data_IF_756955783190
#
_entry.id   IF_756955783190
#
_cell.length_a   1.000
_cell.length_b   1.000
_cell.length_c   1.000
_cell.angle_alpha   90.00
_cell.angle_beta   90.00
_cell.angle_gamma   90.00
#
_symmetry.space_group_name_H-M   'P 1'
#
loop_
_entity.id
_entity.type
_entity.pdbx_description
1 polymer ?
#
# COMPACT_ATOMS: atom_id res chain seq x y z
N UNK A 1 7.17 21.89 -8.11
CA UNK A 1 6.86 20.97 -6.98
C UNK A 1 6.14 21.71 -6.24
N UNK A 2 4.75 21.76 -6.23
CA UNK A 2 3.14 22.25 -5.55
C UNK A 2 3.56 23.71 -4.41
N UNK A 3 3.51 24.44 -4.78
CA UNK A 3 3.67 25.38 -3.97
C UNK A 3 2.63 25.69 -2.41
N UNK A 4 1.65 25.47 -3.20
CA UNK A 4 1.03 25.57 -2.17
C UNK A 4 0.92 24.43 -0.69
N UNK A 5 1.36 24.63 0.27
CA UNK A 5 1.92 24.00 1.50
C UNK A 5 0.19 23.17 2.14
N UNK A 6 -1.35 23.65 2.11
CA UNK A 6 -2.08 22.81 1.91
C UNK A 6 -2.09 21.93 1.32
N UNK A 7 -2.55 22.24 -0.36
CA UNK A 7 -2.47 21.06 -1.31
C UNK A 7 -1.18 20.10 -0.85
N UNK A 8 -0.29 20.50 -0.59
CA UNK A 8 0.73 19.32 -0.40
C UNK A 8 0.25 18.91 0.85
N UNK A 9 -0.26 19.13 1.97
CA UNK A 9 -0.13 18.59 3.24
C UNK A 9 -1.63 17.50 2.85
N UNK A 10 -2.39 18.01 2.50
CA UNK A 10 -3.66 17.27 1.91
C UNK A 10 -2.80 15.80 1.31
N UNK A 11 -2.54 15.66 0.09
CA UNK A 11 -1.86 14.76 -0.75
C UNK A 11 -1.14 13.70 0.12
N UNK A 12 0.13 14.14 0.71
CA UNK A 12 1.03 13.70 1.87
C UNK A 12 -0.01 12.77 2.73
N UNK A 13 -1.27 13.32 3.56
CA UNK A 13 -1.83 12.94 4.54
C UNK A 13 -2.87 11.70 3.49
N UNK A 14 -3.34 11.90 2.46
CA UNK A 14 -4.63 10.82 1.75
C UNK A 14 -3.28 9.83 1.35
N UNK A 15 -1.78 9.79 1.24
CA UNK A 15 -1.16 8.77 1.20
C UNK A 15 -0.37 8.06 1.81
N UNK A 16 -0.10 8.54 3.09
CA UNK A 16 0.61 7.73 4.10
C UNK A 16 0.36 6.38 4.42
N UNK A 17 -1.39 6.18 4.65
CA UNK A 17 -1.97 4.80 5.11
C UNK A 17 -1.24 3.80 3.93
N UNK A 18 -1.71 4.16 2.61
CA UNK A 18 -1.35 3.23 1.32
C UNK A 18 0.21 3.41 1.30
N UNK A 19 1.01 4.28 1.71
CA UNK A 19 2.44 4.47 1.66
C UNK A 19 2.84 3.00 2.60
N UNK A 20 2.67 2.49 4.14
CA UNK A 20 2.64 2.29 4.30
C UNK A 20 2.22 0.73 4.13
N UNK A 21 1.10 0.91 3.59
CA UNK A 21 0.89 -0.90 3.13
C UNK A 21 1.07 -1.15 2.07
N UNK A 22 1.77 -0.59 1.33
CA UNK A 22 2.61 -0.71 0.07
C UNK A 22 3.76 -0.83 0.08
N UNK A 23 4.56 -0.94 1.03
CA UNK A 23 5.74 -0.84 1.31
C UNK A 23 5.63 -2.41 1.94
N UNK A 24 4.93 -3.06 2.72
CA UNK A 24 4.67 -4.13 3.38
C UNK A 24 4.71 -5.34 2.51
N UNK A 25 3.35 -5.11 1.29
CA UNK A 25 3.12 -5.76 0.37
C UNK A 25 4.40 -5.75 -0.85
N UNK A 26 5.13 -4.57 -1.01
CA UNK A 26 6.38 -4.58 -2.04
C UNK A 26 7.54 -5.58 -1.62
N UNK A 27 7.74 -5.34 0.07
CA UNK A 27 8.88 -6.23 0.62
C UNK A 27 8.52 -7.79 0.59
N UNK A 28 7.33 -8.15 0.63
CA UNK A 28 6.71 -9.51 0.40
C UNK A 28 6.82 -9.99 -1.04
N UNK A 29 6.71 -9.57 -1.76
CA UNK A 29 6.16 -9.60 -3.40
C UNK A 29 8.27 -10.10 -3.90
N UNK A 30 9.21 -8.79 -3.24
CA UNK A 30 10.51 -8.79 -3.32
C UNK A 30 10.96 -9.94 -3.12
N UNK A 31 10.64 -10.63 -1.71
CA UNK A 31 10.96 -11.76 -1.25
C UNK A 31 10.27 -13.31 -1.68
N UNK A 32 9.61 -13.03 -2.55
CA UNK A 32 8.71 -14.23 -3.13
C UNK A 32 7.91 -14.80 -2.58
N UNK A 33 7.49 -14.12 -1.22
CA UNK A 33 6.73 -15.12 -0.03
C UNK A 33 4.96 -14.96 -0.61
N UNK A 34 4.53 -16.32 -0.75
CA UNK A 34 3.45 -17.01 -1.25
C UNK A 34 2.41 -16.97 -0.31
N UNK A 35 2.89 -17.18 1.15
CA UNK A 35 1.94 -18.24 2.35
C UNK A 35 1.73 -17.08 3.09
N UNK A 36 2.52 -15.98 3.45
CA UNK A 36 2.52 -15.41 4.58
C UNK A 36 3.12 -13.41 3.70
N UNK A 37 2.31 -12.62 4.80
CA UNK A 37 3.04 -10.93 4.41
C UNK A 37 3.89 -10.98 5.49
N UNK A 38 5.43 -10.45 5.01
CA UNK A 38 6.19 -10.16 5.81
C UNK A 38 6.35 -8.28 5.78
N UNK A 39 6.27 -8.38 6.88
CA UNK A 39 6.42 -6.57 7.11
C UNK A 39 7.89 -6.41 7.46
N UNK A 40 7.77 -5.10 6.97
CA UNK A 40 8.97 -4.52 7.06
C UNK A 40 10.76 -4.48 8.34
N UNK A 41 10.10 -4.73 9.70
CA UNK A 41 10.55 -5.50 10.40
C UNK A 41 10.87 -6.31 10.70
N UNK A 42 10.78 -7.13 9.77
CA UNK A 42 10.97 -8.90 9.61
C UNK A 42 9.95 -9.44 10.26
N UNK A 43 8.75 -9.19 10.81
CA UNK A 43 8.33 -10.08 11.43
C UNK A 43 7.05 -10.47 10.42
N UNK A 44 6.14 -11.31 10.63
CA UNK A 44 5.10 -12.22 9.55
C UNK A 44 3.60 -12.11 9.98
N UNK A 45 2.78 -11.97 9.21
CA UNK A 45 1.53 -12.43 9.09
C UNK A 45 0.90 -13.53 8.51
N UNK A 46 0.48 -14.73 9.07
CA UNK A 46 0.08 -15.92 8.32
C UNK A 46 -1.59 -15.58 8.85
N UNK A 47 -2.07 -15.67 7.60
CA UNK A 47 -3.27 -15.91 7.49
C UNK A 47 -3.90 -16.86 8.61
N UNK A 48 -5.29 -17.00 8.89
CA UNK A 48 -5.76 -18.03 10.14
C UNK A 48 -5.12 -18.21 11.08
N UNK A 49 -3.91 -17.83 11.42
CA UNK A 49 -3.18 -18.07 12.47
C UNK A 49 -3.06 -16.69 13.31
N UNK A 50 -4.44 -16.77 14.20
CA UNK A 50 -4.96 -15.30 14.78
C UNK A 50 -3.60 -15.71 16.35
N UNK A 51 -3.39 -14.87 16.73
CA UNK A 51 -1.86 -14.62 18.18
C UNK A 51 -3.11 -14.95 19.50
N UNK A 52 -2.54 -15.51 20.47
CA UNK A 52 -3.61 -15.54 21.38
C UNK A 52 -4.18 -14.30 22.35
N UNK A 53 -5.08 -14.44 22.66
CA UNK A 53 -5.69 -13.41 23.33
C UNK A 53 -5.12 -13.16 24.71
N UNK A 54 -4.36 -12.04 24.90
CA UNK A 54 -3.78 -11.52 26.34
C UNK A 54 -4.95 -11.31 27.24
N UNK A 55 -4.89 -11.91 28.54
CA UNK A 55 -6.14 -11.20 29.66
C UNK A 55 -6.57 -10.36 29.69
N UNK A 56 -5.50 -8.93 28.98
CA UNK A 56 -6.09 -7.73 29.36
C UNK A 56 -6.79 -6.98 28.04
N UNK A 57 -7.07 -7.76 27.19
CA UNK A 57 -7.05 -7.51 25.92
C UNK A 57 -8.50 -6.82 25.39
N UNK A 58 -8.82 -5.38 25.13
CA UNK A 58 -9.42 -5.10 24.57
C UNK A 58 -10.73 -5.66 23.69
N UNK A 59 -11.65 -5.26 23.60
CA UNK A 59 -12.58 -6.16 22.49
C UNK A 59 -12.06 -5.53 20.97
N UNK A 60 -11.45 -3.75 21.06
CA UNK A 60 -10.91 -3.56 19.69
C UNK A 60 -9.86 -4.35 19.43
N UNK A 61 -8.61 -5.00 20.40
CA UNK A 61 -7.58 -5.47 19.78
C UNK A 61 -8.14 -6.66 19.19
N UNK A 62 -8.89 -7.99 19.96
CA UNK A 62 -9.66 -8.70 19.34
C UNK A 62 -10.04 -8.72 17.94
N UNK A 63 -10.60 -7.25 17.60
CA UNK A 63 -11.46 -6.95 16.26
C UNK A 63 -9.80 -6.66 15.66
N UNK A 64 -9.52 -6.22 15.78
CA UNK A 64 -8.07 -5.75 14.71
C UNK A 64 -7.24 -7.06 14.51
N UNK A 65 -7.12 -7.83 15.20
CA UNK A 65 -6.59 -8.84 15.52
C UNK A 65 -6.98 -9.93 14.00
N UNK A 66 -8.39 -9.92 14.70
CA UNK A 66 -9.15 -10.86 13.24
C UNK A 66 -9.32 -10.27 11.97
N UNK A 67 -9.10 -8.74 11.90
CA UNK A 67 -8.50 -7.62 10.47
C UNK A 67 -7.38 -8.59 9.91
N UNK A 68 -6.54 -8.60 11.02
CA UNK A 68 -5.11 -8.65 10.50
C UNK A 68 -4.54 -10.37 9.71
N UNK A 69 -5.62 -10.66 10.44
CA UNK A 69 -5.06 -12.54 10.45
C UNK A 69 -6.07 -13.32 9.99
N UNK A 70 -7.61 -12.94 9.67
CA UNK A 70 -8.07 -13.08 9.20
C UNK A 70 -8.19 -12.84 7.15
N UNK A 71 -10.03 -13.36 6.73
CA UNK A 71 -9.83 -13.77 5.73
C UNK A 71 -9.39 -12.45 4.88
N UNK A 72 -9.58 -11.27 5.17
CA UNK A 72 -9.20 -10.16 4.30
C UNK A 72 -7.11 -10.30 4.28
N UNK A 73 -6.65 -10.84 4.83
CA UNK A 73 -5.51 -11.24 4.51
C UNK A 73 -4.79 -12.68 4.08
N UNK A 74 -5.70 -13.09 3.48
CA UNK A 74 -5.70 -14.29 2.84
C UNK A 74 -5.92 -13.76 1.40
N UNK A 75 -6.99 -13.11 1.72
CA UNK A 75 -7.46 -12.16 0.06
C UNK A 75 -6.33 -11.15 -0.82
N UNK A 76 -5.68 -10.65 0.07
CA UNK A 76 -4.90 -9.77 -0.21
C UNK A 76 -3.79 -10.38 -0.99
N UNK A 77 -3.44 -11.55 -0.19
CA UNK A 77 -2.27 -12.70 -0.84
C UNK A 77 -2.53 -13.23 -1.98
N UNK A 78 -3.89 -13.58 -2.48
CA UNK A 78 -4.41 -14.42 -3.26
C UNK A 78 -4.28 -13.43 -4.51
N UNK A 79 -5.28 -11.88 -4.49
CA UNK A 79 -5.72 -11.22 -5.51
C UNK A 79 -4.47 -9.97 -5.22
N UNK A 80 -3.87 -10.22 -4.82
CA UNK A 80 -2.70 -9.03 -4.99
C UNK A 80 -1.23 -9.66 -5.03
N UNK A 81 -0.40 -10.19 -3.68
CA UNK A 81 0.78 -10.56 -3.77
C UNK A 81 0.98 -11.78 -4.98
N UNK A 82 0.42 -12.67 -4.74
CA UNK A 82 0.41 -13.82 -5.58
C UNK A 82 0.76 -13.55 -7.31
N UNK A 83 -0.39 -12.56 -7.56
CA UNK A 83 -0.23 -12.27 -9.02
C UNK A 83 0.91 -11.33 -9.25
N UNK A 84 1.34 -10.71 -8.16
CA UNK A 84 2.41 -9.53 -8.41
C UNK A 84 3.62 -10.22 -8.89
N UNK A 85 3.44 -11.38 -8.20
CA UNK A 85 4.83 -12.50 -7.81
C UNK A 85 4.52 -13.24 -9.48
N UNK A 86 3.86 -13.80 -9.51
CA UNK A 86 3.76 -14.58 -10.67
C UNK A 86 3.67 -13.58 -12.30
N UNK A 87 3.56 -12.26 -12.23
CA UNK A 87 4.39 -11.48 -13.24
C UNK A 87 5.22 -11.23 -13.36
N UNK A 88 5.89 -11.28 -12.02
CA UNK A 88 7.70 -10.96 -12.10
C UNK A 88 7.41 -9.37 -11.82
N UNK A 89 6.99 -8.89 -11.05
CA UNK A 89 7.10 -7.85 -10.87
C UNK A 89 8.53 -7.32 -10.45
N UNK A 90 9.12 -6.09 -11.64
CA UNK A 90 10.30 -5.85 -11.27
C UNK A 90 10.33 -4.49 -10.03
N UNK A 91 11.48 -4.57 -9.98
CA UNK A 91 11.69 -3.12 -9.01
C UNK A 91 11.11 -1.92 -9.37
N UNK A 92 11.42 -1.22 -10.62
CA UNK A 92 10.90 -0.45 -11.29
C UNK A 92 9.34 -0.09 -11.44
N UNK A 93 8.50 -1.46 -11.53
CA UNK A 93 7.03 -1.69 -11.37
C UNK A 93 6.57 -1.48 -10.12
N UNK A 94 7.20 -1.77 -8.89
CA UNK A 94 6.60 -1.40 -7.98
C UNK A 94 7.08 -0.09 -7.57
N UNK A 95 7.73 0.58 -8.17
CA UNK A 95 8.22 2.17 -7.96
C UNK A 95 7.47 2.94 -8.61
N UNK A 96 6.74 2.63 -9.72
CA UNK A 96 5.81 3.28 -10.55
C UNK A 96 4.61 2.85 -10.03
N UNK A 97 4.02 1.87 -9.30
CA UNK A 97 3.11 1.49 -8.56
C UNK A 97 2.52 2.64 -7.78
N UNK A 98 4.30 2.85 -6.85
CA UNK A 98 3.85 3.94 -5.37
C UNK A 98 3.45 5.38 -6.15
N UNK A 99 4.34 5.93 -7.45
CA UNK A 99 3.92 7.28 -8.30
C UNK A 99 2.36 7.33 -8.41
N UNK A 100 1.77 6.13 -9.40
CA UNK A 100 0.69 5.97 -9.28
C UNK A 100 -0.14 5.99 -8.35
N UNK A 101 0.12 5.25 -7.09
CA UNK A 101 -0.62 5.70 -5.93
C UNK A 101 -0.82 6.69 -5.47
N UNK A 102 0.55 7.71 -5.04
CA UNK A 102 0.86 8.68 -4.63
C UNK A 102 -0.26 10.10 -5.36
N UNK A 103 -0.20 9.51 -6.84
CA UNK A 103 -0.52 10.88 -7.30
C UNK A 103 -2.23 10.81 -8.03
N UNK A 104 -2.97 9.60 -6.79
CA UNK A 104 -4.32 9.24 -7.12
C UNK A 104 -4.59 10.29 -6.19
N UNK A 105 -5.83 11.17 -6.69
CA UNK A 105 -6.17 11.80 -5.74
C UNK A 105 -7.70 12.01 -5.80
N UNK A 106 -8.08 10.86 -6.37
CA UNK A 106 -10.02 10.57 -5.92
C UNK A 106 -10.03 11.09 -4.96
N UNK A 107 -11.47 11.83 -4.53
CA UNK A 107 -11.66 12.58 -3.86
C UNK A 107 -11.37 13.60 -3.14
N UNK A 108 -9.80 14.35 -3.72
CA UNK A 108 -9.56 15.25 -2.90
C UNK A 108 -9.62 16.49 -3.82
N UNK A 109 -10.09 17.76 -3.59
CA UNK A 109 -9.95 19.29 -3.98
C UNK A 109 -8.26 20.15 -3.82
N UNK A 110 -8.27 20.19 -4.77
CA UNK A 110 -6.84 20.75 -5.19
C UNK A 110 -7.07 22.22 -5.70
N UNK A 111 -6.20 23.72 -5.78
CA UNK A 111 -6.05 24.29 -6.22
C UNK A 111 -5.77 23.99 -8.37
N UNK A 112 -6.18 25.00 -9.21
CA UNK A 112 -5.80 24.24 -10.43
C UNK A 112 -4.34 24.01 -10.95
N UNK A 113 -3.78 24.57 -10.20
CA UNK A 113 -2.62 24.87 -10.74
C UNK A 113 -1.77 23.82 -10.46
N UNK A 114 -2.00 22.81 -8.95
CA UNK A 114 -1.83 21.86 -8.01
C UNK A 114 -2.56 20.60 -9.31
N UNK A 115 -3.79 20.90 -9.35
CA UNK A 115 -4.39 19.67 -10.33
C UNK A 115 -3.66 19.15 -11.74
N UNK A 116 -2.88 20.56 -12.31
CA UNK A 116 -2.16 20.48 -13.78
C UNK A 116 -0.82 19.93 -13.13
N UNK A 117 0.05 19.58 -12.12
CA UNK A 117 1.08 19.21 -11.72
C UNK A 117 0.88 17.72 -11.49
N UNK A 118 -0.46 17.51 -10.71
CA UNK A 118 -0.91 15.85 -10.46
C UNK A 118 -1.11 15.29 -11.34
N UNK A 119 -1.90 15.55 -12.39
CA UNK A 119 -1.69 14.76 -13.79
C UNK A 119 -0.83 14.71 -14.17
N UNK A 120 -0.13 15.58 -14.51
CA UNK A 120 1.58 15.75 -15.34
C UNK A 120 2.29 14.55 -14.95
N UNK A 121 2.38 14.18 -13.04
CA UNK A 121 3.01 14.10 -12.35
C UNK A 121 2.78 12.04 -12.88
N UNK A 122 1.15 12.11 -12.64
CA UNK A 122 0.57 10.91 -13.07
C UNK A 122 0.46 10.06 -14.34
N UNK A 123 0.83 11.02 -15.12
CA UNK A 123 0.72 10.42 -16.78
C UNK A 123 2.21 10.08 -16.67
N UNK A 124 3.10 11.08 -16.07
CA UNK A 124 4.71 10.07 -16.46
C UNK A 124 4.82 8.96 -15.54
N UNK A 125 4.01 8.85 -14.34
CA UNK A 125 4.54 7.54 -13.45
C UNK A 125 3.99 6.51 -14.31
N UNK A 126 2.66 6.59 -15.25
CA UNK A 126 2.16 5.71 -15.89
C UNK A 126 3.25 5.09 -17.07
N UNK A 127 3.97 5.96 -17.41
CA UNK A 127 4.62 6.04 -19.07
C UNK A 127 5.93 5.02 -18.27
N UNK A 128 6.04 4.95 -16.83
CA UNK A 128 7.15 4.43 -16.72
C UNK A 128 7.15 2.94 -16.33
N UNK A 129 5.57 2.63 -16.56
CA UNK A 129 4.96 0.96 -16.37
C UNK A 129 5.33 0.79 -18.08
N UNK A 130 5.55 1.29 -18.84
CA UNK A 130 5.62 0.82 -20.18
C UNK A 130 6.99 0.45 -21.15
N UNK A 131 8.26 1.20 -20.16
CA UNK A 131 9.66 1.30 -20.49
C UNK A 131 10.31 0.44 -19.68
#
# INVERSE_FOLDING_TARGET
>A
AIEDPFDKSKLLRHFTLRYILLDNIFHTVELGIRDRIILVNNTFIIPGNIPNSMPDENENCQTIKHMMYGERSAQLIDKLIVPMIDMNFTVGELMALRLITFWNTNGLIFSPQTKNIIEMARNGAVNELYQ
#
